data_IF_253639759290
#
_entry.id   IF_253639759290
#
_cell.length_a   1.000
_cell.length_b   1.000
_cell.length_c   1.000
_cell.angle_alpha   90.00
_cell.angle_beta   90.00
_cell.angle_gamma   90.00
#
_symmetry.space_group_name_H-M   'P 1'
#
loop_
_entity.id
_entity.type
_entity.pdbx_description
1 polymer ?
#
# COMPACT_ATOMS: atom_id res chain seq x y z
N UNK A 1 2.80 -5.36 -12.22
CA UNK A 1 3.86 -6.24 -13.29
C UNK A 1 3.27 -5.13 -15.03
N UNK A 2 2.92 -4.40 -15.02
CA UNK A 2 2.72 -3.71 -16.29
C UNK A 2 4.16 -3.08 -16.48
N UNK A 3 4.72 -2.33 -15.69
CA UNK A 3 5.99 -1.46 -16.22
C UNK A 3 7.09 -2.56 -16.32
N UNK A 4 7.33 -3.34 -15.24
CA UNK A 4 8.58 -4.24 -16.02
C UNK A 4 8.33 -4.83 -16.94
N UNK A 5 7.13 -5.52 -17.59
CA UNK A 5 6.81 -6.28 -19.15
C UNK A 5 7.50 -5.21 -20.26
N UNK A 6 6.80 -3.52 -19.85
CA UNK A 6 6.78 -2.94 -20.74
C UNK A 6 8.37 -2.61 -20.74
N UNK A 7 9.18 -2.01 -19.75
CA UNK A 7 10.64 -2.18 -19.78
C UNK A 7 11.37 -3.23 -20.48
N UNK A 8 11.33 -4.90 -20.77
CA UNK A 8 11.79 -5.43 -21.43
C UNK A 8 11.17 -5.52 -22.57
N UNK A 9 9.70 -5.26 -23.37
CA UNK A 9 9.82 -4.86 -24.60
C UNK A 9 10.16 -3.95 -25.00
N UNK A 10 10.29 -2.47 -24.32
CA UNK A 10 11.15 -1.59 -25.21
C UNK A 10 12.15 -1.61 -25.33
N UNK A 11 13.38 -2.35 -24.01
CA UNK A 11 14.87 -2.85 -24.49
C UNK A 11 14.77 -3.64 -25.27
N UNK A 12 13.82 -4.71 -25.41
CA UNK A 12 14.16 -5.85 -27.00
C UNK A 12 13.99 -5.00 -28.20
N UNK A 13 13.30 -4.25 -28.08
CA UNK A 13 12.18 -3.86 -29.55
C UNK A 13 13.94 -2.50 -29.60
N UNK A 14 13.87 -1.34 -28.52
CA UNK A 14 14.81 -0.59 -29.03
C UNK A 14 16.09 -1.09 -29.65
N UNK A 15 16.76 -2.19 -28.77
CA UNK A 15 17.87 -2.69 -28.81
C UNK A 15 18.21 -3.22 -30.35
N UNK A 16 17.41 -3.57 -30.89
CA UNK A 16 17.33 -4.67 -31.90
C UNK A 16 17.04 -2.94 -33.34
N UNK A 17 15.68 -2.57 -33.34
CA UNK A 17 16.02 -1.18 -34.37
C UNK A 17 17.23 -0.68 -34.03
N UNK A 18 18.12 -0.25 -33.23
CA UNK A 18 19.61 0.44 -33.33
C UNK A 18 20.43 -0.85 -33.41
N UNK A 19 20.59 -1.57 -33.46
CA UNK A 19 21.80 -2.63 -33.69
C UNK A 19 21.45 -2.86 -35.21
N UNK A 20 20.49 -3.61 -35.51
CA UNK A 20 20.18 -3.46 -36.96
C UNK A 20 20.23 -2.06 -37.75
N UNK A 21 19.92 -1.44 -37.81
CA UNK A 21 19.82 -0.14 -38.15
C UNK A 21 21.13 1.03 -38.60
N UNK A 22 22.26 0.56 -37.59
CA UNK A 22 23.02 0.78 -37.47
C UNK A 22 24.56 -0.24 -37.99
N UNK A 23 24.10 -1.39 -37.83
CA UNK A 23 25.27 -2.24 -38.27
C UNK A 23 26.15 -2.67 -37.51
N UNK A 24 25.58 -2.16 -35.79
CA UNK A 24 26.45 -2.54 -34.72
C UNK A 24 26.73 -3.87 -34.48
N UNK A 25 26.91 -5.58 -35.02
CA UNK A 25 27.46 -5.87 -34.84
C UNK A 25 28.14 -6.55 -36.49
N UNK A 26 29.25 -6.66 -36.45
CA UNK A 26 29.97 -6.99 -37.27
C UNK A 26 30.86 -8.08 -37.00
N UNK A 27 31.44 -8.66 -35.87
CA UNK A 27 32.09 -9.55 -35.23
C UNK A 27 31.71 -10.03 -34.13
N UNK A 28 31.76 -11.58 -33.52
CA UNK A 28 31.10 -12.02 -32.44
C UNK A 28 30.94 -11.28 -30.98
N UNK A 29 32.37 -10.37 -30.82
CA UNK A 29 32.21 -10.12 -29.58
C UNK A 29 31.95 -8.86 -29.67
N UNK A 30 31.09 -7.99 -30.46
CA UNK A 30 30.13 -6.99 -30.29
C UNK A 30 28.88 -7.18 -29.99
N UNK A 31 28.66 -8.69 -29.17
CA UNK A 31 27.19 -9.00 -28.86
C UNK A 31 27.00 -8.49 -27.76
N UNK A 32 28.37 -7.85 -26.89
CA UNK A 32 28.06 -6.75 -25.51
C UNK A 32 26.96 -5.65 -25.89
N UNK A 33 27.06 -4.70 -27.25
CA UNK A 33 26.48 -3.80 -27.57
C UNK A 33 24.61 -3.94 -27.50
N UNK A 34 24.24 -4.72 -28.43
CA UNK A 34 22.85 -5.07 -28.05
C UNK A 34 22.48 -5.14 -26.32
N UNK A 35 23.50 -6.51 -25.98
CA UNK A 35 22.64 -6.33 -24.32
C UNK A 35 23.02 -4.78 -23.76
N UNK A 36 23.99 -4.05 -23.76
CA UNK A 36 24.13 -2.93 -23.32
C UNK A 36 22.83 -2.00 -24.08
N UNK A 37 22.74 -1.89 -24.78
CA UNK A 37 21.08 -0.99 -25.12
C UNK A 37 20.10 -1.62 -24.91
N UNK A 38 19.90 -3.14 -24.79
CA UNK A 38 18.81 -3.18 -23.60
C UNK A 38 18.37 -2.94 -22.67
N UNK A 39 19.48 -2.62 -21.71
CA UNK A 39 19.22 -2.81 -20.34
C UNK A 39 19.31 -1.10 -20.07
N UNK A 40 19.90 -0.24 -21.33
CA UNK A 40 20.07 1.10 -21.17
C UNK A 40 18.27 1.77 -21.60
N UNK A 41 17.84 1.22 -22.76
CA UNK A 41 16.35 1.33 -23.24
C UNK A 41 15.28 0.80 -21.62
N UNK A 42 15.91 -0.72 -21.35
CA UNK A 42 14.94 -0.90 -20.29
C UNK A 42 14.94 -0.13 -19.02
N UNK A 43 16.18 0.07 -18.51
CA UNK A 43 16.46 1.54 -17.60
C UNK A 43 15.86 3.12 -17.79
N UNK A 44 16.24 3.55 -18.82
CA UNK A 44 15.70 4.68 -19.36
C UNK A 44 13.81 4.89 -19.29
N UNK A 45 13.49 3.54 -19.71
CA UNK A 45 11.47 3.16 -19.68
C UNK A 45 11.01 3.53 -18.04
N UNK A 46 11.89 2.93 -17.05
CA UNK A 46 11.66 3.20 -15.63
C UNK A 46 12.14 4.21 -15.48
N UNK A 47 13.03 5.01 -16.11
CA UNK A 47 13.61 6.38 -15.61
C UNK A 47 11.92 7.39 -15.59
N UNK A 48 11.90 7.66 -17.14
CA UNK A 48 10.79 8.13 -17.48
C UNK A 48 9.59 8.03 -16.69
N UNK A 49 9.00 6.57 -16.19
CA UNK A 49 7.88 6.89 -15.58
C UNK A 49 7.81 7.00 -13.88
N UNK A 50 9.15 7.06 -13.35
CA UNK A 50 9.17 8.28 -12.44
C UNK A 50 9.44 9.22 -12.57
N UNK A 51 9.90 9.63 -13.60
CA UNK A 51 10.10 11.32 -13.76
C UNK A 51 9.07 11.86 -14.35
N UNK A 52 8.15 10.83 -14.78
CA UNK A 52 6.69 11.60 -14.78
C UNK A 52 6.09 11.46 -13.82
N UNK A 53 5.68 10.21 -12.79
CA UNK A 53 5.18 10.88 -11.75
C UNK A 53 6.10 11.25 -10.70
N UNK A 54 7.36 12.10 -11.21
CA UNK A 54 7.63 12.93 -10.31
C UNK A 54 7.20 14.48 -10.95
N UNK A 55 6.81 14.41 -11.91
CA UNK A 55 6.19 15.89 -12.56
C UNK A 55 4.59 16.04 -12.38
N UNK A 56 3.79 14.87 -12.45
CA UNK A 56 2.53 14.61 -11.69
C UNK A 56 2.58 15.06 -10.61
N UNK A 57 3.81 15.10 -9.51
CA UNK A 57 3.65 15.20 -8.39
C UNK A 57 3.74 16.99 -7.77
N UNK A 58 4.53 17.86 -9.07
CA UNK A 58 4.51 19.25 -9.13
C UNK A 58 3.44 19.96 -9.29
N UNK A 59 2.43 19.27 -9.75
CA UNK A 59 1.04 19.36 -10.40
C UNK A 59 -0.62 19.16 -8.99
N UNK A 60 0.52 18.69 -8.11
CA UNK A 60 -0.56 18.30 -7.09
C UNK A 60 -0.44 19.64 -5.71
N UNK A 61 -1.53 20.25 -5.90
CA UNK A 61 -1.58 21.23 -4.31
C UNK A 61 -2.44 20.91 -3.65
N UNK A 62 -1.25 20.59 -2.59
CA UNK A 62 -1.49 19.59 -1.29
C UNK A 62 -2.27 20.38 -0.20
N UNK A 63 -2.64 21.48 -0.37
CA UNK A 63 -3.58 22.17 0.50
C UNK A 63 -4.88 22.28 0.35
N UNK A 64 -5.29 21.56 -1.00
CA UNK A 64 -5.98 21.82 -1.36
C UNK A 64 -7.13 20.35 -1.11
N UNK A 65 -8.41 20.38 -0.47
CA UNK A 65 -9.18 18.79 -0.53
C UNK A 65 -8.87 18.17 -1.58
N UNK A 66 -8.80 16.54 -1.69
CA UNK A 66 -9.36 16.08 -2.97
C UNK A 66 -11.01 15.75 -2.32
N UNK A 67 -11.75 15.73 -3.29
CA UNK A 67 -13.25 15.12 -3.23
C UNK A 67 -13.00 13.53 -3.98
N UNK A 68 -12.29 13.63 -4.54
CA UNK A 68 -12.23 11.99 -5.12
C UNK A 68 -10.86 11.50 -5.88
N UNK A 69 -10.91 10.39 -6.07
CA UNK A 69 -9.70 9.58 -6.50
C UNK A 69 -9.45 10.31 -8.11
N UNK A 70 -7.91 11.02 -8.00
CA UNK A 70 -7.86 11.01 -9.42
C UNK A 70 -7.46 9.68 -9.90
N UNK A 71 -7.87 9.29 -11.21
CA UNK A 71 -7.68 8.20 -12.47
C UNK A 71 -6.09 7.72 -12.32
N UNK A 72 -5.76 9.21 -13.10
CA UNK A 72 -4.40 9.26 -13.79
C UNK A 72 -3.27 8.70 -12.68
N UNK A 73 -3.59 9.41 -11.20
CA UNK A 73 -2.33 9.75 -10.52
C UNK A 73 -2.98 8.27 -9.75
N UNK A 74 -3.88 7.52 -9.96
CA UNK A 74 -4.05 6.31 -9.22
C UNK A 74 -3.31 5.24 -9.74
N UNK A 75 -3.89 5.26 -11.05
CA UNK A 75 -3.04 4.44 -12.63
C UNK A 75 -1.26 4.01 -12.12
N UNK A 76 -0.71 5.68 -12.01
CA UNK A 76 0.49 5.64 -11.82
C UNK A 76 1.01 5.23 -10.74
N UNK A 77 0.63 5.22 -9.65
CA UNK A 77 0.70 4.73 -8.33
C UNK A 77 0.77 3.23 -8.47
N UNK A 78 -0.64 2.72 -8.61
CA UNK A 78 -0.73 1.21 -8.48
C UNK A 78 0.42 0.95 -9.79
N UNK A 79 0.97 1.38 -11.10
CA UNK A 79 1.88 0.62 -11.61
C UNK A 79 3.49 0.55 -10.95
N UNK A 80 3.20 1.39 -10.43
CA UNK A 80 4.66 2.03 -9.83
C UNK A 80 4.93 1.16 -8.75
N UNK A 81 3.78 0.87 -8.02
CA UNK A 81 3.66 0.02 -6.65
C UNK A 81 3.88 -1.30 -6.50
N UNK A 82 3.36 -1.72 -7.85
CA UNK A 82 3.33 -3.33 -8.70
C UNK A 82 4.33 -3.43 -8.81
N UNK A 83 5.35 -2.60 -9.48
CA UNK A 83 6.53 -2.73 -9.52
C UNK A 83 7.56 -2.69 -8.65
N UNK A 84 7.68 -1.45 -8.10
CA UNK A 84 7.92 -2.11 -6.48
C UNK A 84 8.53 -3.32 -5.65
N UNK A 85 6.93 -3.60 -5.59
CA UNK A 85 6.47 -4.86 -4.98
C UNK A 85 7.67 -6.59 -5.59
N UNK A 86 7.36 -6.08 -7.02
CA UNK A 86 7.73 -6.93 -7.71
C UNK A 86 9.62 -6.88 -7.38
N UNK A 87 9.95 -5.90 -7.61
CA UNK A 87 11.59 -5.46 -7.62
C UNK A 87 12.06 -6.11 -6.18
N UNK A 88 11.09 -6.18 -5.02
CA UNK A 88 11.15 -6.09 -3.79
C UNK A 88 11.55 -7.60 -3.37
N UNK A 89 11.17 -8.64 -4.70
CA UNK A 89 10.88 -10.36 -4.12
C UNK A 89 9.86 -10.54 -3.07
N UNK A 90 9.28 -10.28 -3.36
CA UNK A 90 8.18 -10.45 -1.68
C UNK A 90 7.17 -11.06 -3.03
N UNK A 91 7.27 -12.39 -2.12
CA UNK A 91 6.02 -13.57 -2.37
C UNK A 91 5.11 -13.63 -1.62
N UNK A 92 3.95 -12.68 -1.94
CA UNK A 92 2.75 -12.22 -1.13
C UNK A 92 1.59 -13.26 -1.23
N UNK A 93 1.46 -14.22 -0.36
CA UNK A 93 0.76 -15.22 -0.05
C UNK A 93 -0.99 -14.24 0.22
N UNK A 94 -1.89 -14.07 0.08
CA UNK A 94 -3.68 -13.99 0.45
C UNK A 94 -4.55 -14.72 0.76
N UNK A 95 -4.76 -14.57 2.18
CA UNK A 95 -5.49 -15.26 2.92
C UNK A 95 -6.85 -14.82 2.88
N UNK A 96 -8.12 -15.27 2.69
CA UNK A 96 -9.51 -14.63 3.49
C UNK A 96 -10.33 -13.73 2.73
N UNK A 97 -9.96 -13.12 1.35
CA UNK A 97 -10.49 -12.09 0.32
C UNK A 97 -11.51 -12.41 0.07
N UNK A 98 -12.19 -13.91 -0.08
CA UNK A 98 -13.21 -13.60 -0.21
C UNK A 98 -14.40 -13.74 0.34
N UNK A 99 -14.22 -13.26 1.77
CA UNK A 99 -15.12 -13.00 2.40
C UNK A 99 -15.57 -11.46 2.47
N UNK A 100 -14.68 -10.57 2.13
CA UNK A 100 -14.90 -9.52 1.49
C UNK A 100 -16.10 -9.15 0.22
N UNK A 101 -17.41 -8.51 0.74
CA UNK A 101 -18.03 -8.03 -0.15
C UNK A 101 -17.59 -7.46 -1.75
N UNK A 102 -17.60 -7.56 -2.55
CA UNK A 102 -16.90 -6.79 -3.75
C UNK A 102 -17.89 -5.41 -3.97
N UNK A 103 -18.88 -5.46 -3.62
CA UNK A 103 -19.58 -4.29 -3.75
C UNK A 103 -19.75 -3.31 -2.57
N UNK A 104 -19.10 -4.11 -1.34
CA UNK A 104 -18.97 -2.93 -0.25
C UNK A 104 -17.58 -2.14 0.09
N UNK A 105 -17.83 -1.22 0.26
CA UNK A 105 -16.34 -0.32 1.25
C UNK A 105 -16.21 -0.45 2.80
N UNK A 106 -15.06 -0.40 3.08
CA UNK A 106 -14.43 -0.82 4.21
C UNK A 106 -13.72 0.34 4.73
N UNK A 107 -13.58 -0.03 6.11
CA UNK A 107 -12.07 0.44 6.93
C UNK A 107 -11.46 -0.48 7.47
N UNK A 108 -10.32 -0.69 6.39
CA UNK A 108 -9.11 -1.76 6.74
C UNK A 108 -8.69 -1.29 7.66
N UNK A 109 -7.90 -2.31 8.86
CA UNK A 109 -7.02 -2.21 9.58
C UNK A 109 -6.09 -3.44 9.75
N UNK A 110 -5.13 -3.15 10.35
CA UNK A 110 -3.72 -3.89 10.13
C UNK A 110 -2.66 -3.43 10.71
N UNK A 111 -1.98 -4.59 11.61
CA UNK A 111 -0.52 -4.08 12.21
C UNK A 111 0.22 -3.57 11.51
N UNK A 112 1.02 -3.06 11.60
CA UNK A 112 1.90 -2.21 11.06
C UNK A 112 3.73 -2.28 11.20
N UNK A 113 4.40 -3.30 10.15
CA UNK A 113 5.25 -3.28 10.30
C UNK A 113 6.29 -2.98 9.31
N UNK A 114 6.04 -2.56 8.22
CA UNK A 114 6.74 -2.31 7.15
C UNK A 114 6.30 -1.01 6.36
N UNK A 115 6.97 -0.29 5.52
CA UNK A 115 6.43 0.93 4.72
C UNK A 115 5.97 0.01 3.53
N UNK A 116 6.11 -1.50 3.41
CA UNK A 116 5.74 -2.35 2.26
C UNK A 116 3.43 -2.76 2.77
N UNK A 117 3.24 -2.44 4.20
CA UNK A 117 2.55 -3.02 4.59
C UNK A 117 1.51 -2.69 3.62
N UNK A 118 0.79 -0.63 3.76
CA UNK A 118 0.22 -0.28 2.39
C UNK A 118 0.21 -0.65 1.19
N UNK A 119 1.48 -0.68 0.66
CA UNK A 119 1.69 -1.13 -0.30
C UNK A 119 1.34 -2.63 -1.03
N UNK A 120 1.57 -3.62 -0.08
CA UNK A 120 0.63 -4.70 -0.29
C UNK A 120 -0.53 -4.85 0.16
N UNK A 121 -1.41 -3.77 0.92
CA UNK A 121 -2.76 -4.44 0.88
C UNK A 121 -3.78 -3.71 -0.36
N UNK A 122 -2.80 -2.46 -0.66
CA UNK A 122 -3.40 -1.86 -1.67
C UNK A 122 -3.20 -2.67 -3.28
N UNK A 123 -2.11 -2.93 -3.19
CA UNK A 123 -2.15 -4.16 -4.50
C UNK A 123 -2.77 -5.35 -4.28
N UNK A 124 -2.89 -5.70 -2.99
CA UNK A 124 -4.10 -7.06 -3.15
C UNK A 124 -5.70 -7.28 -2.53
N UNK A 125 -5.76 -5.94 -2.38
CA UNK A 125 -7.27 -5.54 -1.56
C UNK A 125 -7.89 -4.62 -2.91
N UNK A 126 -8.55 -5.44 -3.61
CA UNK A 126 -9.18 -4.67 -4.93
C UNK A 126 -10.60 -4.57 -5.49
N UNK A 127 -11.10 -4.66 -4.25
CA UNK A 127 -12.92 -4.78 -4.09
C UNK A 127 -13.59 -3.40 -4.42
N UNK A 128 -12.93 -2.23 -4.05
CA UNK A 128 -13.23 -0.99 -4.07
C UNK A 128 -10.96 0.50 -4.30
N UNK A 129 -11.47 1.35 -4.81
CA UNK A 129 -10.59 2.55 -4.67
C UNK A 129 -10.24 2.45 -3.24
N UNK A 130 -8.78 1.99 -2.72
CA UNK A 130 -8.16 2.35 -1.36
C UNK A 130 -7.21 3.30 -1.29
N UNK A 131 -7.42 4.21 -0.13
CA UNK A 131 -6.57 5.11 0.42
C UNK A 131 -5.98 4.90 2.16
N UNK A 132 -4.91 5.40 1.90
CA UNK A 132 -4.63 4.94 3.73
C UNK A 132 -4.36 6.69 4.33
N UNK A 133 -5.04 6.51 6.07
CA UNK A 133 -4.51 7.52 6.37
C UNK A 133 -3.21 7.58 6.78
N UNK A 134 -2.25 8.65 6.57
CA UNK A 134 -1.25 8.78 6.34
C UNK A 134 -0.80 9.87 7.16
N UNK A 135 0.88 9.94 8.07
CA UNK A 135 1.68 10.67 8.25
C UNK A 135 1.99 12.26 7.88
N UNK A 136 1.61 13.02 8.00
CA UNK A 136 2.27 14.58 7.90
C UNK A 136 3.38 14.49 6.85
N UNK A 137 4.26 13.70 7.29
CA UNK A 137 5.46 13.54 6.72
C UNK A 137 5.66 12.97 5.60
N UNK A 138 4.64 12.31 4.95
CA UNK A 138 4.77 11.19 4.03
C UNK A 138 4.12 12.49 2.61
N UNK A 139 3.41 13.51 3.22
CA UNK A 139 2.79 14.06 1.72
C UNK A 139 4.19 15.38 1.84
N UNK A 140 5.20 15.79 1.86
CA UNK A 140 6.53 15.92 1.66
C UNK A 140 7.24 15.42 1.31
N UNK A 141 7.00 14.01 1.05
CA UNK A 141 8.64 13.00 0.00
C UNK A 141 8.17 13.53 -1.19
N UNK A 142 9.10 13.73 -1.62
CA UNK A 142 9.18 14.13 -3.71
C UNK A 142 8.52 12.69 -4.14
N UNK A 143 7.71 13.26 -5.31
CA UNK A 143 6.97 12.24 -5.95
C UNK A 143 6.52 11.92 -5.00
N UNK A 144 6.27 10.84 -3.99
CA UNK A 144 5.04 10.39 -3.55
C UNK A 144 4.29 11.21 -2.56
N UNK A 145 4.61 12.03 -1.66
CA UNK A 145 3.29 12.84 -1.51
C UNK A 145 2.29 13.81 -2.51
N UNK A 146 2.79 14.12 -3.29
CA UNK A 146 2.14 14.79 -4.53
C UNK A 146 0.98 13.58 -5.06
N UNK A 147 1.57 12.26 -5.62
CA UNK A 147 0.84 11.32 -5.80
C UNK A 147 -0.13 10.64 -5.36
N UNK A 148 0.54 10.37 -3.83
CA UNK A 148 -0.81 9.98 -2.74
C UNK A 148 -1.89 11.02 -2.47
N UNK A 149 -1.89 11.86 -2.59
CA UNK A 149 -2.49 13.21 -2.19
C UNK A 149 -3.11 13.53 -3.45
N UNK A 150 -3.50 12.74 -4.23
CA UNK A 150 -4.18 12.60 -5.73
C UNK A 150 -5.00 11.50 -5.52
N UNK A 151 -4.13 10.33 -5.02
CA UNK A 151 -4.94 9.27 -4.67
C UNK A 151 -6.12 9.07 -3.50
N UNK A 152 -5.98 10.20 -3.34
CA UNK A 152 -7.43 10.23 -1.63
C UNK A 152 -6.26 10.21 -0.60
N UNK A 153 -5.42 9.72 -0.51
CA UNK A 153 -4.65 9.55 1.09
C UNK A 153 -4.99 10.77 1.57
N UNK A 154 -4.92 10.74 3.22
CA UNK A 154 -5.66 11.69 4.09
C UNK A 154 -4.31 12.19 5.34
N UNK A 155 -3.82 12.91 5.22
CA UNK A 155 -2.92 13.09 6.70
C UNK A 155 -3.77 13.44 7.80
N UNK A 156 -3.54 12.74 8.55
CA UNK A 156 -4.42 12.84 10.26
C UNK A 156 -3.28 13.45 10.99
N UNK A 157 -3.13 14.58 11.73
CA UNK A 157 -2.92 15.18 12.61
C UNK A 157 -3.09 14.40 14.16
N UNK A 158 -2.52 13.53 14.98
CA UNK A 158 -3.19 12.81 15.89
C UNK A 158 -2.71 13.62 17.22
N UNK A 159 -2.19 14.66 17.43
CA UNK A 159 -2.01 15.56 17.99
C UNK A 159 -2.85 16.98 18.44
N UNK A 160 -3.68 16.66 17.45
CA UNK A 160 -4.67 18.04 17.59
C UNK A 160 -6.22 17.39 17.16
N UNK A 161 -6.70 17.12 18.39
CA UNK A 161 -8.41 16.46 17.70
C UNK A 161 -8.99 17.20 16.97
N UNK A 162 -9.29 18.43 17.01
CA UNK A 162 -10.04 19.32 15.69
C UNK A 162 -9.96 18.98 14.39
N UNK A 163 -8.11 19.08 14.14
CA UNK A 163 -7.94 18.68 12.92
C UNK A 163 -8.17 17.26 12.51
N UNK A 164 -7.97 16.29 12.96
CA UNK A 164 -8.39 14.98 12.95
C UNK A 164 -10.19 14.45 12.88
N UNK A 165 -10.90 15.55 13.56
CA UNK A 165 -11.80 15.39 13.11
C UNK A 165 -12.83 15.54 12.00
N UNK A 166 -12.05 17.18 11.48
CA UNK A 166 -12.10 17.59 10.01
C UNK A 166 -11.66 16.63 8.86
N UNK A 167 -10.35 15.95 9.29
CA UNK A 167 -9.84 14.61 8.25
C UNK A 167 -10.80 13.75 8.20
N UNK A 168 -11.93 13.03 9.50
CA UNK A 168 -12.49 11.88 9.21
C UNK A 168 -13.67 12.81 8.66
N UNK A 169 -14.31 13.80 9.31
CA UNK A 169 -15.69 14.10 8.01
C UNK A 169 -15.14 14.61 7.25
N UNK A 170 -13.80 14.29 6.23
CA UNK A 170 -13.39 14.72 5.18
C UNK A 170 -13.43 13.42 4.51
N UNK A 171 -12.76 12.23 5.37
CA UNK A 171 -13.10 10.65 4.89
C UNK A 171 -14.30 10.50 4.59
N UNK A 172 -15.39 10.66 5.72
CA UNK A 172 -16.75 10.23 5.24
C UNK A 172 -17.37 11.04 3.97
N UNK A 173 -17.41 12.28 3.53
CA UNK A 173 -17.65 12.53 2.09
C UNK A 173 -16.92 11.84 1.24
N UNK A 174 -15.38 11.69 0.98
CA UNK A 174 -15.15 10.69 0.22
C UNK A 174 -16.01 9.90 -0.11
N UNK A 175 -15.59 8.76 0.88
CA UNK A 175 -16.43 7.40 1.06
C UNK A 175 -17.71 7.43 0.66
N UNK A 176 -19.08 8.24 0.97
CA UNK A 176 -19.78 8.92 0.42
C UNK A 176 -20.16 8.94 -1.13
N UNK A 177 -19.43 9.92 -1.37
CA UNK A 177 -19.47 10.45 -2.45
C UNK A 177 -18.33 9.24 -3.62
N UNK A 178 -17.29 8.21 -3.25
CA UNK A 178 -16.79 7.88 -4.32
C UNK A 178 -16.64 5.89 -4.28
N UNK A 179 -17.03 5.82 -3.56
CA UNK A 179 -17.50 4.08 -2.49
C UNK A 179 -16.13 3.86 -2.26
N UNK A 180 -15.01 4.91 -1.59
CA UNK A 180 -13.69 4.41 -1.58
C UNK A 180 -13.92 3.30 -0.14
N UNK A 181 -12.34 2.96 0.17
CA UNK A 181 -12.01 2.40 1.25
C UNK A 181 -10.87 3.12 1.64
N UNK A 182 -11.11 3.00 2.95
CA UNK A 182 -9.32 3.60 3.75
C UNK A 182 -9.09 2.17 4.41
N UNK A 183 -7.74 2.81 4.56
CA UNK A 183 -6.99 1.81 5.13
C UNK A 183 -6.39 2.82 6.69
N UNK A 184 -6.10 2.17 7.68
CA UNK A 184 -5.49 3.10 9.28
C UNK A 184 -4.81 1.57 9.79
N UNK A 185 -3.79 1.97 10.20
CA UNK A 185 -2.67 0.98 10.83
C UNK A 185 -3.19 1.78 12.72
N UNK A 186 -3.87 1.00 13.62
CA UNK A 186 -4.35 1.60 14.48
C UNK A 186 -2.98 1.93 15.42
N UNK A 187 -1.65 0.90 15.62
CA UNK A 187 -0.62 1.26 16.28
C UNK A 187 -0.44 2.65 16.43
N UNK A 188 -0.50 3.50 15.15
CA UNK A 188 -0.06 4.68 14.60
C UNK A 188 0.96 4.96 14.35
N UNK A 189 2.03 3.86 14.44
CA UNK A 189 3.76 3.64 14.17
C UNK A 189 3.86 2.44 13.95
N UNK A 190 5.08 2.16 13.52
CA UNK A 190 5.64 1.14 12.80
C UNK A 190 6.06 -0.01 14.20
N UNK A 191 5.78 -1.09 13.86
CA UNK A 191 6.43 -2.20 15.17
C UNK A 191 7.58 -2.57 14.84
N UNK A 192 8.52 -1.96 15.24
CA UNK A 192 10.39 -2.51 15.17
C UNK A 192 10.27 -3.43 16.16
N UNK A 193 9.50 -4.26 17.18
CA UNK A 193 9.99 -5.12 18.26
C UNK A 193 8.37 -5.98 18.21
N UNK A 194 8.10 -6.53 16.83
CA UNK A 194 6.78 -7.24 16.89
C UNK A 194 6.89 -8.47 17.51
N UNK A 195 8.03 -8.91 17.64
CA UNK A 195 8.37 -10.56 18.88
C UNK A 195 7.71 -10.12 20.47
N UNK A 196 7.80 -8.63 20.79
CA UNK A 196 7.07 -8.20 22.21
C UNK A 196 5.33 -8.31 22.23
N UNK A 197 4.92 -8.31 21.10
CA UNK A 197 3.19 -8.12 20.39
C UNK A 197 3.02 -6.90 19.88
N UNK A 198 1.62 -6.68 19.95
CA UNK A 198 1.38 -5.19 19.16
C UNK A 198 1.24 -3.96 20.07
N UNK A 199 1.52 -3.06 19.05
CA UNK A 199 1.38 -1.62 20.19
C UNK A 199 0.32 -1.55 20.40
N UNK A 200 0.11 -0.91 21.58
CA UNK A 200 -1.40 -0.26 21.93
C UNK A 200 -2.08 0.21 20.61
N UNK A 201 -3.71 0.37 20.21
CA UNK A 201 -4.27 0.30 19.43
C UNK A 201 -4.78 2.14 19.57
N UNK A 202 -4.98 3.15 19.06
CA UNK A 202 -5.28 3.94 19.30
C UNK A 202 -7.23 4.02 18.61
N UNK A 203 -8.09 3.87 19.76
CA UNK A 203 -9.48 3.76 19.41
C UNK A 203 -9.89 4.40 18.44
N UNK A 204 -9.59 6.52 18.85
CA UNK A 204 -9.34 7.24 17.80
C UNK A 204 -9.52 6.78 16.04
N UNK A 205 -8.65 5.71 16.13
CA UNK A 205 -8.69 5.62 14.60
C UNK A 205 -9.98 5.25 14.17
N UNK A 206 -10.59 3.92 14.69
CA UNK A 206 -11.77 3.81 14.61
C UNK A 206 -13.16 4.45 14.46
N UNK A 207 -13.08 5.63 14.82
CA UNK A 207 -14.31 6.76 14.81
C UNK A 207 -14.56 6.93 13.14
N UNK A 208 -13.32 6.92 12.19
CA UNK A 208 -13.77 7.02 11.11
C UNK A 208 -14.99 5.93 10.46
N UNK A 209 -15.04 4.26 11.01
CA UNK A 209 -15.92 3.55 10.14
C UNK A 209 -17.11 3.66 10.95
N UNK A 210 -17.39 4.04 12.27
CA UNK A 210 -18.39 4.91 12.78
C UNK A 210 -18.89 5.85 12.07
N UNK A 211 -18.37 6.98 12.40
CA UNK A 211 -18.92 8.45 11.37
C UNK A 211 -19.20 7.91 9.70
N UNK A 212 -18.40 6.81 8.99
CA UNK A 212 -18.59 6.66 7.88
C UNK A 212 -19.96 5.81 7.46
N UNK A 213 -20.41 5.06 8.51
CA UNK A 213 -20.97 3.85 8.58
C UNK A 213 -20.93 2.59 8.02
N UNK A 214 -19.70 2.35 7.80
CA UNK A 214 -18.74 1.18 6.95
C UNK A 214 -18.34 0.36 8.04
N UNK A 215 -18.42 -0.99 7.77
CA UNK A 215 -18.17 -2.00 8.48
C UNK A 215 -16.44 -1.98 8.58
N UNK A 216 -15.70 -2.80 9.29
CA UNK A 216 -14.27 -2.89 9.47
C UNK A 216 -13.84 -4.44 8.73
N UNK A 217 -12.87 -3.99 8.17
CA UNK A 217 -12.16 -5.35 7.60
C UNK A 217 -11.02 -5.78 8.53
N UNK A 218 -10.09 -6.37 8.83
CA UNK A 218 -9.11 -6.68 10.27
C UNK A 218 -8.20 -7.86 9.58
N UNK A 219 -7.20 -6.93 9.11
CA UNK A 219 -6.19 -7.55 8.29
C UNK A 219 -4.87 -8.04 9.40
N UNK A 220 -4.51 -8.97 8.98
CA UNK A 220 -2.82 -9.26 9.75
C UNK A 220 -1.77 -9.34 8.18
N UNK A 221 -0.52 -8.78 8.65
CA UNK A 221 0.26 -8.77 8.00
C UNK A 221 1.83 -9.61 8.87
N UNK A 222 2.29 -10.49 7.79
CA UNK A 222 3.30 -10.93 8.65
C UNK A 222 4.65 -11.03 7.64
N UNK A 223 5.95 -11.25 8.15
CA UNK A 223 7.05 -10.57 7.65
C UNK A 223 7.66 -9.70 6.85
N UNK A 224 6.66 -8.78 6.47
CA UNK A 224 6.68 -7.47 5.74
C UNK A 224 8.25 -6.46 6.08
N UNK A 225 8.61 -6.58 7.48
CA UNK A 225 9.74 -6.34 7.86
C UNK A 225 11.15 -6.65 7.33
N UNK A 226 11.10 -8.22 7.09
CA UNK A 226 12.00 -8.49 6.41
C UNK A 226 12.50 -8.24 5.00
N UNK A 227 11.36 -7.80 4.12
CA UNK A 227 11.68 -7.64 2.93
C UNK A 227 13.26 -6.32 2.47
N UNK A 228 13.21 -5.81 3.48
CA UNK A 228 14.10 -4.31 3.34
C UNK A 228 15.37 -5.20 3.63
N UNK A 229 15.17 -6.19 4.62
CA UNK A 229 16.75 -6.98 5.29
C UNK A 229 17.24 -8.25 4.10
N UNK A 230 16.28 -8.43 3.04
CA UNK A 230 16.67 -9.51 1.94
C UNK A 230 17.23 -9.12 0.84
N UNK A 231 16.20 -8.03 0.71
CA UNK A 231 16.56 -7.29 -0.99
C UNK A 231 18.10 -6.84 -1.30
N UNK A 232 18.84 -7.20 -2.20
CA UNK A 232 18.12 -7.58 -3.13
C UNK A 232 18.40 -9.10 -3.79
N UNK A 233 18.80 -9.76 -2.67
CA UNK A 233 19.26 -11.06 -3.19
C UNK A 233 18.32 -12.29 -3.03
N UNK A 234 17.48 -11.88 -1.63
CA UNK A 234 16.97 -13.15 -1.14
C UNK A 234 14.99 -12.43 -1.58
N UNK A 235 14.36 -13.17 -2.32
CA UNK A 235 12.86 -13.15 -1.79
C UNK A 235 12.46 -13.44 -0.24
N UNK A 236 11.26 -12.42 -0.07
CA UNK A 236 10.65 -12.38 1.46
C UNK A 236 9.52 -13.43 1.12
N UNK A 237 9.14 -14.38 1.77
CA UNK A 237 7.16 -14.54 1.70
C UNK A 237 6.86 -14.00 2.95
N UNK A 238 5.58 -13.32 2.27
CA UNK A 238 4.25 -12.20 3.00
C UNK A 238 3.43 -12.86 2.97
N UNK A 239 2.98 -12.53 4.05
CA UNK A 239 1.26 -13.34 4.16
C UNK A 239 0.50 -12.04 4.49
N UNK A 240 -0.56 -12.00 3.79
CA UNK A 240 -1.65 -10.64 3.71
C UNK A 240 -3.03 -11.80 4.29
N UNK A 241 -3.44 -11.90 5.58
CA UNK A 241 -4.84 -12.58 5.95
C UNK A 241 -5.62 -11.54 6.41
N UNK A 242 -6.63 -11.96 5.67
CA UNK A 242 -8.15 -11.41 6.48
C UNK A 242 -8.79 -12.01 7.55
N UNK A 243 -9.18 -11.24 9.03
CA UNK A 243 -9.53 -12.76 9.72
C UNK A 243 -10.70 -12.19 10.28
N UNK A 244 -11.79 -11.11 10.19
CA UNK A 244 -12.76 -11.00 10.60
C UNK A 244 -13.06 -9.54 9.94
N UNK A 245 -14.30 -9.50 9.12
CA UNK A 245 -15.22 -8.64 8.89
C UNK A 245 -16.59 -7.96 10.23
N UNK A 246 -16.11 -6.77 10.88
CA UNK A 246 -17.06 -6.54 11.80
C UNK A 246 -18.09 -5.81 11.03
N UNK A 247 -19.47 -6.10 10.99
CA UNK A 247 -20.36 -5.52 10.07
C UNK A 247 -20.58 -4.13 10.92
N UNK A 248 -20.75 -3.53 10.03
CA UNK A 248 -21.25 -1.71 10.37
C UNK A 248 -22.67 -1.43 11.25
N UNK A 249 -23.34 -2.30 11.27
CA UNK A 249 -24.55 -2.43 12.49
C UNK A 249 -23.69 -2.85 14.13
N UNK A 250 -22.64 -3.45 14.07
CA UNK A 250 -22.07 -3.77 15.30
C UNK A 250 -20.93 -2.51 15.49
N UNK A 251 -20.35 -2.09 14.26
CA UNK A 251 -19.40 -1.43 14.47
C UNK A 251 -20.10 0.10 15.11
N UNK A 252 -21.46 0.81 14.52
CA UNK A 252 -22.38 1.46 14.89
C UNK A 252 -22.43 1.98 16.64
N UNK A 253 -23.03 0.47 16.91
CA UNK A 253 -23.69 0.06 18.00
C UNK A 253 -22.71 0.01 19.27
N UNK A 254 -21.20 -0.26 18.94
CA UNK A 254 -19.86 -0.76 19.84
C UNK A 254 -19.31 0.23 20.42
N UNK A 255 -18.42 0.49 21.62
CA UNK A 255 -17.39 1.58 21.44
C UNK A 255 -16.15 1.62 20.38
N UNK A 256 -15.95 2.76 20.20
CA UNK A 256 -14.22 2.77 19.96
C UNK A 256 -13.09 1.88 20.27
N UNK A 257 -13.05 2.17 21.58
CA UNK A 257 -12.76 1.39 22.89
C UNK A 257 -12.63 -0.33 22.51
N UNK A 258 -13.97 -0.99 22.68
CA UNK A 258 -14.32 -2.13 22.69
C UNK A 258 -13.88 -2.99 21.25
N UNK A 259 -13.87 -2.01 20.17
CA UNK A 259 -13.78 -2.23 18.76
C UNK A 259 -12.33 -2.52 18.37
N UNK A 260 -11.34 -1.35 19.31
CA UNK A 260 -9.78 -0.97 18.95
C UNK A 260 -9.77 -2.75 19.89
N UNK A 261 -10.43 -3.16 20.84
CA UNK A 261 -9.76 -4.19 21.74
C UNK A 261 -9.75 -5.67 21.17
N UNK A 262 -10.85 -5.83 20.68
CA UNK A 262 -11.67 -7.12 20.02
C UNK A 262 -11.05 -7.42 18.39
N UNK A 263 -10.38 -6.06 17.74
CA UNK A 263 -9.29 -5.88 17.10
C UNK A 263 -8.16 -6.53 17.23
N UNK A 264 -7.86 -6.12 18.06
CA UNK A 264 -5.93 -6.12 18.78
C UNK A 264 -6.24 -7.50 18.92
N UNK A 265 -7.37 -8.51 20.20
CA UNK A 265 -7.42 -9.62 20.43
C UNK A 265 -7.43 -10.47 19.49
N UNK A 266 -8.14 -10.53 18.46
CA UNK A 266 -7.73 -10.55 16.93
C UNK A 266 -6.51 -11.11 16.55
N UNK A 267 -6.17 -10.18 16.23
CA UNK A 267 -4.80 -9.91 16.00
C UNK A 267 -3.59 -10.73 16.41
N UNK A 268 -3.72 -10.29 17.36
CA UNK A 268 -2.77 -11.18 18.60
C UNK A 268 -2.97 -12.97 18.77
N UNK A 269 -4.21 -13.18 18.81
CA UNK A 269 -4.50 -14.41 18.60
C UNK A 269 -3.67 -14.87 17.45
N UNK A 270 -4.14 -14.12 16.16
CA UNK A 270 -3.48 -14.88 14.97
C UNK A 270 -2.08 -14.86 15.03
N UNK A 271 -1.67 -13.80 15.35
CA UNK A 271 0.01 -13.43 15.32
C UNK A 271 1.04 -14.77 16.26
N UNK A 272 0.41 -14.75 17.52
CA UNK A 272 0.74 -15.32 18.69
C UNK A 272 0.24 -16.36 19.45
N UNK A 273 -1.42 -16.81 19.07
CA UNK A 273 -1.36 -17.75 19.84
C UNK A 273 -0.96 -19.11 19.32
N UNK A 274 -0.17 -19.19 18.58
CA UNK A 274 0.43 -20.58 18.29
C UNK A 274 2.11 -20.63 19.21
N UNK A 275 2.58 -19.55 19.95
CA UNK A 275 3.13 -19.37 20.55
C UNK A 275 3.16 -19.90 21.69
N UNK A 276 2.05 -19.65 22.57
CA UNK A 276 1.68 -19.72 23.85
C UNK A 276 1.84 -20.82 24.40
N UNK A 277 1.00 -21.99 23.16
CA UNK A 277 0.77 -23.48 23.08
C UNK A 277 2.23 -24.44 23.59
N UNK A 278 3.12 -23.45 23.31
CA UNK A 278 4.83 -24.21 22.92
C UNK A 278 5.60 -23.73 24.40
N UNK A 279 4.98 -22.75 25.30
CA UNK A 279 6.16 -22.41 26.65
C UNK A 279 5.51 -22.95 27.68
N UNK A 280 4.35 -24.03 27.52
CA UNK A 280 3.79 -24.73 28.59
C UNK A 280 3.45 -26.26 28.47
N UNK A 281 4.51 -26.80 27.57
CA UNK A 281 4.88 -27.63 27.32
C UNK A 281 6.58 -27.98 27.80
#
# INVERSE_FOLDING_TARGET
MLLFWLSLAVGAIGSAAITLSCGLVGAWYDFYIPVLLFFGFAFACVALAFLFAFILSLFSDKKKPVDRQNRLYAFVFHTINAYLIFMSRAKVKVIGLDKLDKAQNYLIICNHLSRFDPMIIENRVKNKPLAFASKPGNFRIPIVGGVIHKCGYVSINRENDREALKTILHVCKMVENTGMSYGIFPEGTRNTEPQKGLLPFRAGALKIAQRCGIPIAVFVTRNTNSIHKRFPFRSTKVELELLEVIDAETVKTTSTVDLAKRAKDEMESALYGKVIDRQTE
#
